data_IF_904388868239
#
_entry.id   IF_904388868239
#
_cell.length_a   1.000
_cell.length_b   1.000
_cell.length_c   1.000
_cell.angle_alpha   90.00
_cell.angle_beta   90.00
_cell.angle_gamma   90.00
#
_symmetry.space_group_name_H-M   'P 1'
#
loop_
_entity.id
_entity.type
_entity.pdbx_description
1 polymer ?
#
# COMPACT_ATOMS: atom_id res chain seq x y z
N UNK A 1 34.57 7.53 17.99
CA UNK A 1 33.67 9.17 18.17
C UNK A 1 32.68 8.46 17.59
N UNK A 2 31.86 7.95 18.40
CA UNK A 2 30.88 6.68 18.40
C UNK A 2 29.73 7.80 18.39
N UNK A 3 29.02 8.12 17.46
CA UNK A 3 27.40 8.91 17.41
C UNK A 3 26.71 8.67 18.59
N UNK A 4 26.80 9.74 19.58
CA UNK A 4 26.27 9.65 21.18
C UNK A 4 24.41 9.69 20.82
N UNK A 5 23.80 9.05 20.33
CA UNK A 5 22.47 8.51 20.62
C UNK A 5 21.84 9.56 19.94
N UNK A 6 22.37 10.46 19.21
CA UNK A 6 21.92 12.10 18.90
C UNK A 6 20.70 12.13 18.00
N UNK A 7 19.79 11.64 18.14
CA UNK A 7 18.62 11.44 17.08
C UNK A 7 18.16 12.28 16.47
N UNK A 8 18.47 13.85 15.98
CA UNK A 8 18.48 14.84 15.43
C UNK A 8 19.60 14.09 14.21
N UNK A 9 21.10 13.42 14.29
CA UNK A 9 21.69 12.76 12.97
C UNK A 9 20.74 12.01 12.40
N UNK A 10 19.81 11.89 12.69
CA UNK A 10 18.20 10.42 12.06
C UNK A 10 18.02 11.38 10.93
N UNK A 11 17.43 12.75 11.74
CA UNK A 11 16.99 13.85 11.12
C UNK A 11 17.43 14.52 9.08
N UNK A 12 19.02 14.78 9.83
CA UNK A 12 20.12 15.22 8.86
C UNK A 12 20.20 13.90 8.19
N UNK A 13 20.73 12.82 8.53
CA UNK A 13 20.25 11.53 7.10
C UNK A 13 19.33 11.83 6.36
N UNK A 14 18.01 12.03 6.70
CA UNK A 14 16.78 12.28 6.00
C UNK A 14 16.71 12.98 4.76
N UNK A 15 17.68 13.64 5.29
CA UNK A 15 18.31 15.19 4.09
C UNK A 15 18.97 14.84 2.98
N UNK A 16 19.79 13.69 2.87
CA UNK A 16 20.08 13.15 1.75
C UNK A 16 19.75 12.91 0.49
N UNK A 17 18.49 11.96 1.04
CA UNK A 17 17.31 12.00 -0.45
C UNK A 17 16.98 12.41 -0.94
N UNK A 18 16.51 13.78 -0.55
CA UNK A 18 15.90 14.97 -0.86
C UNK A 18 16.47 16.27 -2.10
N UNK A 19 17.65 15.66 -1.99
CA UNK A 19 19.05 16.55 -2.75
C UNK A 19 18.75 15.36 -4.17
N UNK A 20 18.81 14.11 -4.17
CA UNK A 20 19.04 13.22 -4.80
C UNK A 20 17.25 13.55 -5.61
N UNK A 21 16.24 13.73 -4.41
CA UNK A 21 15.43 13.76 -5.47
C UNK A 21 14.90 14.93 -6.53
N UNK A 22 15.83 16.35 -5.73
CA UNK A 22 15.75 17.61 -6.86
C UNK A 22 16.66 17.21 -8.10
N UNK A 23 17.43 16.86 -7.85
CA UNK A 23 18.54 16.02 -8.78
C UNK A 23 17.47 15.59 -9.95
N UNK A 24 16.68 14.55 -9.46
CA UNK A 24 16.27 13.48 -10.18
C UNK A 24 15.22 14.39 -10.87
N UNK A 25 14.35 15.25 -10.79
CA UNK A 25 13.06 16.55 -10.80
C UNK A 25 13.83 17.16 -11.92
N UNK A 26 15.16 17.59 -11.61
CA UNK A 26 15.43 18.18 -13.09
C UNK A 26 15.99 18.04 -14.17
N UNK A 27 16.22 16.51 -13.96
CA UNK A 27 16.77 15.88 -15.11
C UNK A 27 15.62 14.76 -15.43
N UNK A 28 14.44 14.18 -15.02
CA UNK A 28 13.78 13.68 -15.43
C UNK A 28 12.77 14.55 -16.75
N UNK A 29 12.54 14.06 -18.15
CA UNK A 29 11.69 14.48 -19.09
C UNK A 29 10.54 14.04 -18.54
N UNK A 30 9.61 14.48 -19.04
CA UNK A 30 8.44 14.23 -18.83
C UNK A 30 7.85 13.06 -19.88
N UNK A 31 6.86 12.30 -19.85
CA UNK A 31 7.19 11.12 -21.08
C UNK A 31 6.03 11.70 -22.65
N UNK A 32 6.37 11.45 -23.53
CA UNK A 32 5.78 11.82 -24.54
C UNK A 32 4.26 11.91 -24.70
N UNK A 33 3.35 10.41 -24.18
CA UNK A 33 2.15 10.63 -24.06
C UNK A 33 1.94 11.71 -22.81
N UNK A 34 2.58 11.84 -22.06
CA UNK A 34 1.81 13.39 -21.53
C UNK A 34 1.67 14.40 -21.94
N UNK A 35 2.79 14.77 -23.51
CA UNK A 35 2.75 15.65 -24.11
C UNK A 35 1.67 15.58 -24.89
N UNK A 36 1.56 14.70 -25.37
CA UNK A 36 0.33 14.15 -26.65
C UNK A 36 -1.09 14.64 -25.95
N UNK A 37 -0.97 14.41 -24.43
CA UNK A 37 -2.58 14.27 -23.97
C UNK A 37 -2.49 16.09 -23.51
N UNK A 38 -1.87 16.90 -23.26
CA UNK A 38 -1.65 18.05 -23.26
C UNK A 38 -1.85 18.75 -24.16
N UNK A 39 -1.30 18.55 -26.08
CA UNK A 39 -1.74 19.20 -26.98
C UNK A 39 -2.87 18.66 -27.19
N UNK A 40 -4.05 17.65 -26.97
CA UNK A 40 -5.44 16.84 -27.30
C UNK A 40 -6.09 18.10 -26.45
N UNK A 41 -5.93 18.32 -25.32
CA UNK A 41 -6.22 18.89 -24.44
C UNK A 41 -6.82 20.32 -24.64
N UNK A 42 -5.47 20.90 -25.51
CA UNK A 42 -5.69 22.52 -25.52
C UNK A 42 -6.10 22.67 -27.02
N UNK A 43 -5.89 21.26 -28.22
CA UNK A 43 -6.97 21.49 -29.20
C UNK A 43 -8.08 21.31 -28.76
N UNK A 44 -8.93 20.21 -28.14
CA UNK A 44 -10.63 20.62 -28.13
C UNK A 44 -10.56 21.97 -26.85
N UNK A 45 -10.10 22.65 -26.31
CA UNK A 45 -10.09 24.03 -25.51
C UNK A 45 -10.26 25.00 -26.28
N UNK A 46 -9.52 25.08 -27.28
CA UNK A 46 -9.66 25.46 -28.84
C UNK A 46 -10.77 25.94 -29.52
N UNK A 47 -11.26 24.42 -29.73
CA UNK A 47 -12.40 24.38 -30.57
C UNK A 47 -13.82 24.77 -29.75
N UNK A 48 -14.83 25.92 -30.52
CA UNK A 48 -16.27 26.42 -29.70
C UNK A 48 -17.04 25.35 -29.42
N UNK A 49 -17.38 25.71 -28.13
CA UNK A 49 -18.28 24.92 -27.66
C UNK A 49 -19.53 23.51 -28.35
N UNK A 50 -19.83 24.36 -29.62
CA UNK A 50 -20.59 23.42 -30.65
C UNK A 50 -19.81 22.83 -31.52
N UNK A 51 -18.42 22.64 -31.90
CA UNK A 51 -17.92 22.32 -32.93
C UNK A 51 -17.07 21.28 -31.78
N UNK A 52 -17.23 20.94 -30.38
CA UNK A 52 -16.74 19.91 -29.85
C UNK A 52 -17.56 18.24 -29.89
N UNK A 53 -16.50 18.03 -30.07
CA UNK A 53 -17.29 16.05 -30.58
C UNK A 53 -17.00 15.62 -28.79
N UNK A 54 -18.03 14.66 -28.95
CA UNK A 54 -18.38 14.05 -27.57
C UNK A 54 -17.01 13.58 -27.10
N UNK A 55 -16.20 13.30 -27.76
CA UNK A 55 -14.49 12.78 -27.29
C UNK A 55 -13.88 13.95 -27.03
N UNK A 56 -14.15 15.56 -27.40
CA UNK A 56 -13.36 16.61 -27.03
C UNK A 56 -14.28 17.17 -25.80
N UNK A 57 -15.58 16.54 -25.22
CA UNK A 57 -16.37 16.83 -23.93
C UNK A 57 -15.72 15.75 -23.17
N UNK A 58 -15.88 14.60 -23.21
CA UNK A 58 -15.07 13.42 -22.90
C UNK A 58 -13.43 14.53 -22.13
N UNK A 59 -12.76 14.28 -22.98
CA UNK A 59 -11.32 14.68 -22.64
C UNK A 59 -11.31 15.89 -21.84
N UNK A 60 -12.49 17.21 -22.03
CA UNK A 60 -12.11 17.72 -21.09
C UNK A 60 -12.86 17.58 -19.45
N UNK A 61 -13.81 16.75 -19.93
CA UNK A 61 -14.77 16.36 -17.96
C UNK A 61 -13.64 16.29 -17.16
N UNK A 62 -14.33 16.63 -15.68
CA UNK A 62 -13.66 16.39 -14.61
C UNK A 62 -13.24 14.89 -14.14
N UNK A 63 -12.25 14.63 -14.30
CA UNK A 63 -11.62 13.17 -13.83
C UNK A 63 -12.26 13.07 -12.41
N UNK A 64 -12.83 13.06 -12.04
CA UNK A 64 -13.76 12.81 -10.98
C UNK A 64 -14.97 12.60 -11.10
N UNK A 65 -15.43 12.92 -12.05
CA UNK A 65 -16.69 12.44 -12.42
C UNK A 65 -16.79 11.08 -13.62
N UNK A 66 -15.28 11.20 -14.23
CA UNK A 66 -15.00 9.98 -15.01
C UNK A 66 -14.53 8.58 -13.89
N UNK A 67 -14.07 8.82 -12.36
CA UNK A 67 -13.88 8.05 -12.04
C UNK A 67 -15.23 7.37 -11.10
N UNK A 68 -16.40 7.89 -11.22
CA UNK A 68 -17.72 7.94 -10.11
C UNK A 68 -18.48 7.00 -11.55
N UNK A 69 -18.49 7.27 -12.53
CA UNK A 69 -18.54 6.42 -13.87
C UNK A 69 -19.23 5.44 -13.58
N UNK A 70 -20.47 4.75 -14.43
CA UNK A 70 -21.29 3.30 -14.21
C UNK A 70 -20.21 2.15 -14.40
N UNK A 71 -19.00 2.27 -15.63
CA UNK A 71 -18.31 1.75 -16.04
C UNK A 71 -16.82 1.82 -15.12
N UNK A 72 -16.57 2.96 -14.07
CA UNK A 72 -15.66 2.51 -13.89
C UNK A 72 -15.63 2.43 -12.13
N UNK A 73 -17.17 3.15 -11.32
CA UNK A 73 -17.26 2.89 -10.31
C UNK A 73 -16.93 1.54 -9.89
N UNK A 74 -17.12 0.25 -9.60
CA UNK A 74 -17.12 -0.77 -9.35
C UNK A 74 -15.69 -1.52 -9.41
N UNK A 75 -15.08 -1.06 -10.52
CA UNK A 75 -13.12 -0.92 -10.25
C UNK A 75 -12.75 -0.21 -9.56
N UNK A 76 -12.92 0.87 -9.13
CA UNK A 76 -12.95 2.18 -8.15
C UNK A 76 -13.21 1.88 -6.41
N UNK A 77 -14.38 0.98 -6.42
CA UNK A 77 -14.48 0.44 -5.03
C UNK A 77 -13.96 -0.63 -4.70
N UNK A 78 -13.70 -1.59 -5.32
CA UNK A 78 -12.63 -2.47 -5.35
C UNK A 78 -11.57 -2.61 -5.53
N UNK A 79 -10.98 -1.23 -6.04
CA UNK A 79 -9.34 -1.36 -5.92
C UNK A 79 -9.31 0.08 -4.32
N UNK A 80 -10.57 0.49 -4.03
CA UNK A 80 -10.32 1.08 -2.95
C UNK A 80 -10.84 0.50 -1.32
N UNK A 81 -11.60 -0.49 -1.59
CA UNK A 81 -11.04 -1.69 -0.57
C UNK A 81 -10.08 -2.31 -0.38
N UNK A 82 -9.21 -2.78 -1.24
CA UNK A 82 -8.10 -3.39 -1.47
C UNK A 82 -6.49 -2.66 -0.79
N UNK A 83 -6.97 -1.26 -1.12
CA UNK A 83 -5.74 0.11 -0.46
C UNK A 83 -6.01 0.02 0.83
N UNK A 84 -7.24 0.16 0.98
CA UNK A 84 -7.87 0.13 2.48
C UNK A 84 -7.26 -1.51 3.23
N UNK A 85 -7.17 -2.62 3.11
CA UNK A 85 -7.23 -3.43 3.57
C UNK A 85 -5.70 -3.47 4.45
N UNK A 86 -4.60 -3.26 3.18
CA UNK A 86 -3.52 -3.19 2.73
C UNK A 86 -3.34 -1.83 3.69
N UNK A 87 -3.75 -0.58 3.86
CA UNK A 87 -2.94 0.29 4.78
C UNK A 87 -3.90 0.34 6.16
N UNK A 88 -5.17 -0.38 6.25
CA UNK A 88 -5.59 -0.31 7.91
C UNK A 88 -4.22 -1.53 8.10
N UNK A 89 -4.01 -2.84 8.05
CA UNK A 89 -3.26 -4.03 8.27
C UNK A 89 -1.53 -3.34 8.36
N UNK A 90 -1.29 -2.56 7.42
CA UNK A 90 -0.02 -1.66 7.50
C UNK A 90 0.16 -1.09 8.44
N UNK A 91 -0.80 -0.10 8.84
CA UNK A 91 -0.90 0.72 10.30
C UNK A 91 -1.50 0.37 11.42
N UNK A 92 -2.52 -0.53 11.07
CA UNK A 92 -2.85 -0.88 12.63
C UNK A 92 -2.05 -1.85 13.56
N UNK A 93 -1.80 -2.80 12.04
CA UNK A 93 -1.49 -4.31 13.30
C UNK A 93 0.02 -4.10 13.02
N UNK A 94 0.96 -3.99 11.90
CA UNK A 94 2.72 -3.92 11.84
C UNK A 94 2.90 -2.88 12.97
N UNK A 95 2.39 -1.66 13.34
CA UNK A 95 2.85 -0.65 14.17
C UNK A 95 3.14 -1.18 15.65
N UNK A 96 2.07 -2.46 15.72
CA UNK A 96 2.43 -2.88 17.20
C UNK A 96 3.38 -4.20 17.37
N UNK A 97 3.90 -4.56 16.51
CA UNK A 97 5.25 -5.33 16.30
C UNK A 97 5.92 -5.06 17.46
N UNK A 98 6.49 -3.88 17.61
CA UNK A 98 7.70 -3.33 18.65
C UNK A 98 7.01 -3.46 20.35
N UNK A 99 5.45 -2.81 20.04
CA UNK A 99 4.80 -2.65 21.45
C UNK A 99 4.44 -4.08 21.90
N UNK A 100 4.01 -5.07 21.23
CA UNK A 100 4.22 -6.35 21.27
C UNK A 100 5.57 -7.18 21.49
N UNK A 101 6.45 -7.03 20.80
CA UNK A 101 8.01 -7.34 21.78
C UNK A 101 8.22 -6.84 22.87
N UNK A 102 8.10 -5.41 23.38
CA UNK A 102 7.91 -5.12 24.75
C UNK A 102 7.14 -5.79 26.34
N UNK A 103 6.33 -6.25 25.82
CA UNK A 103 5.33 -6.73 26.58
C UNK A 103 5.97 -8.26 26.92
N UNK A 104 6.63 -9.36 25.76
CA UNK A 104 6.84 -10.27 25.73
C UNK A 104 8.59 -10.01 26.83
N UNK A 105 9.17 -9.29 26.16
CA UNK A 105 10.47 -9.17 26.51
C UNK A 105 10.60 -8.26 27.83
N UNK A 106 10.11 -6.98 28.19
CA UNK A 106 10.19 -6.41 29.13
C UNK A 106 10.48 -5.14 28.25
N UNK A 107 10.35 -3.71 29.03
CA UNK A 107 10.90 -2.17 28.60
C UNK A 107 11.70 -2.04 28.43
N UNK A 108 13.03 -2.65 28.45
CA UNK A 108 14.47 -2.69 27.74
C UNK A 108 14.71 -3.09 26.97
N UNK A 109 14.00 -3.51 25.95
CA UNK A 109 14.16 -4.66 25.24
C UNK A 109 14.66 -4.06 23.97
N UNK A 110 15.66 -3.32 23.86
CA UNK A 110 15.77 -2.18 22.73
C UNK A 110 16.65 -2.90 21.25
N UNK A 111 16.87 -4.36 21.73
CA UNK A 111 18.09 -4.76 20.34
C UNK A 111 16.70 -5.68 20.08
N UNK A 112 15.92 -6.39 20.66
CA UNK A 112 14.90 -7.24 20.50
C UNK A 112 13.85 -6.34 19.46
N UNK A 113 13.87 -5.36 19.89
CA UNK A 113 12.72 -4.85 18.64
C UNK A 113 13.54 -4.08 17.37
N UNK A 114 14.77 -3.78 17.54
CA UNK A 114 15.34 -3.89 16.19
C UNK A 114 15.69 -5.16 15.15
N UNK A 115 15.78 -5.68 16.23
CA UNK A 115 16.03 -7.38 14.96
C UNK A 115 14.83 -7.47 14.59
N UNK A 116 13.90 -7.41 15.21
CA UNK A 116 12.42 -7.78 14.84
C UNK A 116 12.09 -7.06 13.44
N UNK A 117 12.44 -5.54 13.70
CA UNK A 117 11.93 -4.41 12.78
C UNK A 117 13.06 -5.33 11.42
N UNK A 118 14.26 -5.12 11.48
CA UNK A 118 15.18 -4.86 10.26
C UNK A 118 14.68 -6.45 9.66
N UNK A 119 14.37 -7.87 10.35
CA UNK A 119 13.72 -8.67 9.97
C UNK A 119 12.54 -8.45 8.84
N UNK A 120 11.60 -7.68 9.60
CA UNK A 120 10.38 -7.18 8.71
C UNK A 120 10.70 -6.75 7.84
N UNK A 121 11.44 -5.59 7.87
CA UNK A 121 11.41 -4.27 6.72
C UNK A 121 12.47 -5.60 5.74
N UNK A 122 12.99 -6.29 5.90
CA UNK A 122 14.06 -6.97 5.14
C UNK A 122 12.84 -7.72 4.39
N UNK A 123 12.07 -8.40 4.59
CA UNK A 123 10.65 -9.31 4.63
C UNK A 123 10.43 -8.23 2.89
N UNK A 124 9.96 -6.63 3.66
CA UNK A 124 9.35 -5.75 2.58
C UNK A 124 10.21 -5.65 1.42
N UNK A 125 11.56 -5.71 1.37
CA UNK A 125 12.53 -5.44 0.75
C UNK A 125 12.70 -6.34 -0.64
N UNK A 126 12.82 -7.58 -0.21
CA UNK A 126 12.13 -9.37 -0.74
C UNK A 126 10.66 -9.00 -1.52
N UNK A 127 9.28 -8.39 -0.78
CA UNK A 127 8.63 -8.58 -1.54
C UNK A 127 8.45 -7.55 -2.83
N UNK A 128 9.39 -6.55 -2.80
CA UNK A 128 9.40 -5.27 -3.70
C UNK A 128 9.87 -6.11 -4.91
N UNK A 129 11.75 -6.24 -4.37
CA UNK A 129 12.23 -7.21 -5.67
C UNK A 129 11.42 -8.54 -5.78
N UNK A 130 10.74 -9.11 -5.36
CA UNK A 130 9.98 -10.77 -6.15
C UNK A 130 8.64 -10.20 -6.76
N UNK A 131 7.95 -9.06 -6.29
CA UNK A 131 6.79 -8.69 -6.49
C UNK A 131 7.13 -8.62 -8.10
N UNK A 132 7.42 -8.22 -8.85
CA UNK A 132 7.29 -8.24 -10.58
C UNK A 132 7.31 -10.07 -10.89
N UNK A 133 8.55 -10.53 -10.65
CA UNK A 133 8.55 -12.31 -10.94
C UNK A 133 7.13 -13.28 -10.11
N UNK A 134 7.06 -12.53 -9.23
CA UNK A 134 5.73 -12.97 -8.91
C UNK A 134 4.54 -12.35 -9.71
N UNK A 135 4.18 -11.14 -10.02
CA UNK A 135 3.19 -11.22 -11.02
C UNK A 135 3.10 -11.65 -12.55
N UNK A 136 4.59 -11.80 -12.71
CA UNK A 136 4.98 -12.19 -14.09
C UNK A 136 4.38 -13.83 -13.97
N UNK A 137 4.33 -14.87 -12.98
CA UNK A 137 4.20 -16.02 -13.17
C UNK A 137 2.69 -16.84 -12.68
N UNK A 138 2.48 -15.82 -11.49
CA UNK A 138 0.85 -16.11 -10.86
C UNK A 138 -0.26 -15.23 -11.23
N UNK A 139 0.40 -14.00 -12.12
CA UNK A 139 -0.81 -13.19 -12.40
C UNK A 139 -1.14 -12.27 -11.20
N UNK A 140 -1.68 -11.17 -10.94
CA UNK A 140 -2.28 -10.04 -10.08
C UNK A 140 -3.09 -10.57 -8.99
N UNK A 141 -4.18 -10.99 -9.37
CA UNK A 141 -5.47 -11.61 -9.01
C UNK A 141 -4.99 -12.96 -7.47
N UNK A 142 -3.75 -13.68 -8.36
CA UNK A 142 -3.56 -14.94 -7.33
C UNK A 142 -2.89 -14.37 -6.83
N UNK A 143 -1.62 -13.46 -7.03
CA UNK A 143 -0.68 -12.85 -5.98
C UNK A 143 -1.70 -12.13 -4.98
N UNK A 144 -2.67 -11.28 -5.30
CA UNK A 144 -2.90 -10.78 -4.21
C UNK A 144 -3.60 -11.32 -3.17
N UNK A 145 -4.41 -12.24 -3.51
CA UNK A 145 -5.26 -13.50 -2.81
C UNK A 145 -4.41 -14.16 -1.60
N UNK A 146 -3.17 -14.96 -2.55
CA UNK A 146 -2.36 -15.40 -1.69
C UNK A 146 -1.35 -14.39 -0.51
N UNK A 147 -1.04 -13.30 -0.87
CA UNK A 147 -0.25 -12.35 -0.15
C UNK A 147 -1.12 -12.11 1.22
N UNK A 148 -2.45 -11.50 0.66
CA UNK A 148 -3.80 -11.85 1.65
C UNK A 148 -3.59 -13.17 2.83
N UNK A 149 -3.73 -14.04 2.52
CA UNK A 149 -3.91 -14.99 2.94
C UNK A 149 -2.87 -15.49 3.79
N UNK A 150 -1.48 -15.47 3.29
CA UNK A 150 -0.42 -16.10 3.98
C UNK A 150 -0.07 -14.44 5.31
N UNK A 151 -0.31 -13.56 4.56
CA UNK A 151 -0.54 -12.01 6.15
C UNK A 151 -0.70 -12.71 6.71
N UNK A 152 -2.53 -12.70 6.48
CA UNK A 152 -3.03 -13.54 7.93
C UNK A 152 -2.64 -14.42 8.51
N UNK A 153 -2.31 -15.54 8.13
CA UNK A 153 -1.62 -16.77 8.59
C UNK A 153 -0.04 -16.72 9.38
N UNK A 154 0.59 -15.78 8.79
CA UNK A 154 1.55 -14.98 9.36
C UNK A 154 1.30 -14.36 10.63
N UNK A 155 0.49 -13.31 10.47
CA UNK A 155 0.29 -12.56 11.30
C UNK A 155 -0.22 -13.08 12.61
N UNK A 156 -1.16 -14.10 12.65
CA UNK A 156 -2.06 -14.83 13.35
C UNK A 156 -0.65 -15.63 14.35
N UNK A 157 -0.11 -16.37 13.60
CA UNK A 157 0.61 -17.18 13.68
C UNK A 157 1.95 -16.69 14.69
N UNK A 158 2.22 -15.45 14.06
CA UNK A 158 3.67 -15.13 15.27
C UNK A 158 2.80 -14.43 16.68
N UNK A 159 1.68 -13.73 16.40
CA UNK A 159 1.20 -12.83 17.48
C UNK A 159 0.48 -13.92 18.73
N UNK A 160 -0.15 -15.11 17.97
CA UNK A 160 -0.44 -16.15 18.84
C UNK A 160 0.27 -17.67 19.17
N UNK A 161 1.38 -17.63 18.51
CA UNK A 161 2.33 -19.25 19.17
C UNK A 161 3.16 -18.45 20.12
N UNK A 162 3.76 -17.14 19.48
CA UNK A 162 5.43 -16.68 20.50
C UNK A 162 4.41 -15.71 22.01
N UNK A 163 5.00 -16.42 22.94
CA UNK A 163 4.57 -15.69 24.22
C UNK A 163 5.82 -15.52 25.17
N UNK A 164 6.95 -15.66 24.04
CA UNK A 164 8.39 -15.38 24.64
C UNK A 164 9.23 -15.44 23.59
N UNK A 165 10.65 -13.96 23.33
CA UNK A 165 11.03 -13.72 22.65
C UNK A 165 12.33 -14.85 22.61
N UNK A 166 11.94 -15.67 21.18
CA UNK A 166 13.09 -16.61 20.89
C UNK A 166 13.28 -16.46 19.18
N UNK A 167 14.29 -16.92 18.62
CA UNK A 167 15.09 -16.44 17.71
C UNK A 167 14.13 -17.62 16.16
N UNK A 168 13.21 -18.52 16.79
CA UNK A 168 11.70 -18.82 15.84
C UNK A 168 11.12 -18.01 15.54
N UNK A 169 10.95 -16.68 15.90
CA UNK A 169 9.87 -15.97 15.85
C UNK A 169 10.71 -14.66 14.25
N UNK A 170 11.75 -14.54 14.00
CA UNK A 170 12.32 -14.19 12.95
C UNK A 170 11.90 -13.99 11.21
N UNK A 171 11.46 -16.09 11.00
CA UNK A 171 10.95 -16.41 9.99
C UNK A 171 9.35 -15.80 9.73
N UNK A 172 8.73 -15.51 11.25
CA UNK A 172 6.80 -15.61 11.29
C UNK A 172 7.34 -13.86 10.76
N UNK A 173 8.04 -12.91 11.51
CA UNK A 173 8.50 -11.51 11.23
C UNK A 173 8.76 -11.26 9.74
N UNK A 174 9.83 -12.05 9.44
CA UNK A 174 10.02 -11.77 7.67
C UNK A 174 8.92 -12.32 6.21
N UNK A 175 8.06 -13.05 7.41
CA UNK A 175 6.82 -13.60 6.10
C UNK A 175 5.97 -12.42 6.70
N UNK A 176 5.54 -11.85 7.87
CA UNK A 176 4.47 -10.64 7.78
C UNK A 176 5.11 -9.98 7.07
N UNK A 177 6.41 -9.12 6.97
CA UNK A 177 6.96 -8.13 6.31
C UNK A 177 6.75 -8.83 4.78
N UNK A 178 6.64 -9.61 4.16
CA UNK A 178 6.95 -9.94 2.83
C UNK A 178 5.53 -10.03 2.21
N UNK A 179 4.72 -10.73 3.00
CA UNK A 179 3.28 -10.84 2.46
C UNK A 179 2.22 -9.57 2.91
N UNK A 180 2.74 -8.77 3.72
CA UNK A 180 2.06 -8.00 4.02
C UNK A 180 2.04 -6.23 3.32
N UNK A 181 3.36 -5.78 2.99
CA UNK A 181 3.96 -5.36 1.83
C UNK A 181 3.61 -5.88 -0.03
N UNK A 182 3.43 -7.08 0.03
CA UNK A 182 3.01 -7.50 -1.43
C UNK A 182 1.78 -6.65 -1.77
N UNK A 183 0.81 -6.60 -1.05
CA UNK A 183 -0.53 -5.92 -1.89
C UNK A 183 -0.21 -4.49 -2.34
N UNK A 184 1.05 -3.86 -1.56
CA UNK A 184 1.69 -2.78 -1.63
C UNK A 184 1.85 -2.22 -3.03
N UNK A 185 2.80 -3.50 -3.48
CA UNK A 185 3.69 -3.59 -4.31
C UNK A 185 2.84 -4.02 -5.73
N UNK A 186 1.89 -4.44 -5.44
CA UNK A 186 0.98 -4.88 -6.77
C UNK A 186 -0.17 -3.64 -6.56
N UNK A 187 -1.00 -3.72 -5.90
CA UNK A 187 -1.79 -2.04 -6.13
C UNK A 187 -0.69 -1.00 -6.67
N UNK A 188 0.43 -0.74 -6.82
CA UNK A 188 1.07 -0.11 -7.14
C UNK A 188 1.43 -0.01 -8.72
N UNK A 189 1.40 -1.04 -9.16
CA UNK A 189 1.43 -1.68 -10.81
C UNK A 189 0.36 -1.83 -11.89
N UNK A 190 -0.75 -2.34 -10.80
CA UNK A 190 -2.22 -2.71 -10.67
C UNK A 190 -3.14 -1.04 -11.15
N UNK A 191 -2.77 -0.21 -10.10
CA UNK A 191 -4.35 0.68 -10.53
C UNK A 191 -3.53 1.39 -11.89
N UNK A 192 -1.78 1.89 -11.99
CA UNK A 192 -2.09 2.19 -13.62
C UNK A 192 -2.56 1.37 -14.57
N UNK A 193 -2.36 0.16 -14.39
CA UNK A 193 -3.17 -0.51 -15.45
C UNK A 193 -4.30 -0.83 -15.96
N UNK A 194 -4.97 -0.32 -14.92
CA UNK A 194 -6.69 -0.86 -14.88
C UNK A 194 -7.15 0.50 -15.56
N UNK A 195 -6.39 1.62 -15.42
CA UNK A 195 -6.82 2.80 -15.80
C UNK A 195 -6.31 3.84 -16.78
N UNK A 196 -7.43 4.25 -17.66
CA UNK A 196 -6.86 5.24 -18.68
C UNK A 196 -5.99 6.16 -18.50
N UNK A 197 -5.24 6.88 -19.14
CA UNK A 197 -3.87 7.65 -19.01
C UNK A 197 -4.58 8.85 -18.48
N UNK A 198 -5.97 9.40 -18.90
CA UNK A 198 -6.34 10.40 -18.43
C UNK A 198 -7.08 10.45 -16.72
N UNK A 199 -6.94 9.62 -16.65
CA UNK A 199 -7.93 9.35 -15.19
C UNK A 199 -7.07 8.66 -14.36
N UNK A 200 -6.06 7.73 -14.78
CA UNK A 200 -5.02 7.11 -13.73
C UNK A 200 -4.55 7.68 -12.62
N UNK A 201 -4.01 9.04 -12.48
CA UNK A 201 -3.53 9.27 -11.60
C UNK A 201 -4.44 9.95 -10.78
N UNK A 202 -5.63 10.41 -10.52
CA UNK A 202 -6.86 10.97 -9.78
C UNK A 202 -7.24 9.55 -9.15
N UNK A 203 -7.49 8.46 -10.08
CA UNK A 203 -7.68 6.75 -10.11
C UNK A 203 -7.02 6.23 -8.38
N UNK A 204 -5.98 6.25 -8.73
CA UNK A 204 -4.82 6.26 -8.11
C UNK A 204 -4.54 7.35 -6.68
N UNK A 205 -4.97 8.14 -6.60
CA UNK A 205 -4.81 9.04 -5.41
C UNK A 205 -6.33 9.46 -4.95
N UNK A 206 -7.30 9.32 -5.16
CA UNK A 206 -8.74 8.90 -4.43
C UNK A 206 -8.28 7.00 -3.74
N UNK A 207 -8.55 6.14 -4.56
CA UNK A 207 -8.54 4.97 -3.44
C UNK A 207 -7.20 5.07 -2.73
N UNK A 208 -6.40 5.28 -2.97
CA UNK A 208 -4.84 5.43 -1.83
C UNK A 208 -5.57 5.97 -0.35
N UNK A 209 -5.89 7.25 -0.63
CA UNK A 209 -6.29 8.51 0.48
C UNK A 209 -7.73 7.78 1.04
N UNK A 210 -8.36 7.03 0.06
CA UNK A 210 -10.05 6.58 0.48
C UNK A 210 -9.36 5.13 2.07
N UNK A 211 -8.01 4.37 1.64
CA UNK A 211 -7.46 3.62 2.39
C UNK A 211 -6.79 4.48 3.76
N UNK A 212 -5.97 5.27 3.05
CA UNK A 212 -5.93 6.39 4.38
C UNK A 212 -6.70 6.77 5.47
N UNK A 213 -7.56 7.54 5.36
CA UNK A 213 -9.06 7.46 5.66
C UNK A 213 -9.12 6.53 6.30
N UNK A 214 -9.57 4.94 6.35
CA UNK A 214 -10.19 3.84 6.95
C UNK A 214 -9.06 3.70 7.55
N UNK A 215 -7.82 3.56 7.03
CA UNK A 215 -6.73 3.49 8.57
C UNK A 215 -6.52 4.66 9.69
N UNK A 216 -6.81 5.55 9.26
CA UNK A 216 -7.02 7.03 10.30
C UNK A 216 -8.14 6.48 11.33
N UNK A 217 -9.33 6.15 10.77
CA UNK A 217 -10.19 4.90 11.73
C UNK A 217 -9.55 4.06 12.36
N UNK A 218 -8.91 3.14 12.10
CA UNK A 218 -8.92 2.01 12.68
C UNK A 218 -7.66 2.04 13.69
N UNK A 219 -6.52 3.36 13.05
CA UNK A 219 -6.03 3.50 14.28
C UNK A 219 -6.49 4.16 15.53
N UNK A 220 -7.27 4.82 15.32
CA UNK A 220 -8.25 5.90 16.48
C UNK A 220 -8.83 4.67 17.15
N UNK A 221 -9.36 3.68 16.58
CA UNK A 221 -10.23 2.70 17.31
C UNK A 221 -9.39 1.70 17.80
N UNK A 222 -8.10 1.46 17.87
CA UNK A 222 -7.64 0.41 17.44
C UNK A 222 -6.85 0.52 19.29
N UNK A 223 -6.96 1.36 19.66
CA UNK A 223 -6.36 1.84 21.59
C UNK A 223 -7.13 1.09 21.87
N UNK A 224 -8.56 1.77 21.66
CA UNK A 224 -9.92 1.23 22.08
C UNK A 224 -10.21 -0.39 22.22
N UNK A 225 -9.66 -0.54 21.27
CA UNK A 225 -9.87 -2.33 20.92
C UNK A 225 -8.82 -3.11 22.10
N UNK A 226 -7.30 -2.65 22.32
CA UNK A 226 -6.35 -2.87 23.07
C UNK A 226 -7.03 -3.17 24.57
N UNK A 227 -7.62 -2.75 25.13
CA UNK A 227 -8.20 -2.08 26.33
C UNK A 227 -9.10 -3.06 26.38
N UNK A 228 -9.93 -3.13 25.24
CA UNK A 228 -11.32 -4.23 25.70
C UNK A 228 -10.26 -5.48 25.44
N UNK A 229 -9.31 -5.46 25.19
CA UNK A 229 -8.83 -7.38 25.22
C UNK A 229 -7.76 -7.18 26.37
N UNK A 230 -7.82 -6.51 27.67
CA UNK A 230 -7.16 -6.04 28.58
C UNK A 230 -5.56 -5.86 28.52
N UNK A 231 -5.35 -5.06 27.79
CA UNK A 231 -4.32 -4.53 26.84
C UNK A 231 -3.17 -5.65 26.60
N UNK A 232 -4.01 -6.77 25.73
CA UNK A 232 -3.05 -7.97 24.88
C UNK A 232 -2.94 -7.14 23.50
N UNK A 233 -1.57 -6.99 23.46
CA UNK A 233 -1.62 -6.50 21.91
C UNK A 233 -1.71 -7.74 20.87
N UNK A 234 -1.32 -9.18 21.57
CA UNK A 234 -1.28 -10.14 20.21
C UNK A 234 -2.67 -10.29 19.93
N UNK A 235 -3.52 -10.38 21.22
CA UNK A 235 -5.37 -10.47 21.09
C UNK A 235 -6.10 -9.57 19.95
N UNK A 236 -5.44 -8.35 20.15
CA UNK A 236 -5.88 -7.22 18.85
C UNK A 236 -5.79 -7.40 17.82
N UNK A 237 -4.24 -7.43 17.83
CA UNK A 237 -3.48 -7.96 16.31
C UNK A 237 -4.07 -8.45 15.33
N UNK A 238 -4.57 -9.66 16.24
CA UNK A 238 -4.88 -10.96 16.14
C UNK A 238 -6.50 -10.76 15.02
N UNK A 239 -7.14 -10.24 16.01
CA UNK A 239 -8.12 -9.88 16.01
C UNK A 239 -8.60 -8.91 14.36
N UNK A 240 -7.49 -7.97 14.46
CA UNK A 240 -7.72 -7.11 13.17
C UNK A 240 -6.91 -7.67 11.93
N UNK A 241 -6.26 -8.54 12.24
CA UNK A 241 -5.87 -9.36 10.89
C UNK A 241 -6.48 -10.35 9.87
N UNK A 242 -7.75 -10.47 10.65
CA UNK A 242 -9.02 -10.71 9.82
C UNK A 242 -9.27 -9.82 8.59
N UNK A 243 -9.16 -8.22 9.32
CA UNK A 243 -9.08 -7.71 7.32
C UNK A 243 -8.20 -7.82 6.44
N UNK A 244 -7.21 -8.78 6.82
CA UNK A 244 -6.55 -9.55 5.71
C UNK A 244 -7.25 -10.59 4.75
N UNK A 245 -8.45 -11.36 5.52
CA UNK A 245 -9.49 -11.78 5.23
C UNK A 245 -10.29 -11.27 3.95
N UNK A 246 -10.77 -10.07 4.23
CA UNK A 246 -11.49 -9.00 3.53
C UNK A 246 -10.64 -8.46 1.86
N UNK A 247 -9.74 -8.29 2.31
CA UNK A 247 -8.94 -8.08 1.37
C UNK A 247 -8.45 -9.12 0.20
N UNK A 248 -8.54 -10.29 1.02
CA UNK A 248 -8.31 -11.44 0.05
C UNK A 248 -9.63 -11.86 -0.80
N UNK A 249 -10.84 -11.74 0.00
CA UNK A 249 -12.22 -11.87 -0.88
C UNK A 249 -12.49 -10.44 -1.97
N UNK A 250 -12.07 -9.53 -1.54
CA UNK A 250 -12.32 -8.54 -2.46
C UNK A 250 -11.21 -8.44 -3.80
N UNK A 251 -10.07 -9.06 -3.62
CA UNK A 251 -8.87 -9.82 -4.12
C UNK A 251 -10.04 -10.69 -5.23
N UNK A 252 -10.95 -11.70 -5.06
CA UNK A 252 -11.47 -12.43 -6.46
C UNK A 252 -12.62 -11.75 -7.29
N UNK A 253 -12.76 -10.31 -7.05
CA UNK A 253 -13.46 -9.92 -7.82
C UNK A 253 -12.86 -8.87 -8.30
N UNK A 254 -11.39 -8.92 -8.57
CA UNK A 254 -10.49 -8.03 -9.32
C UNK A 254 -10.62 -8.55 -10.75
N UNK A 255 -10.69 -7.31 -11.35
CA UNK A 255 -11.13 -6.93 -13.03
C UNK A 255 -9.25 -8.05 -13.54
N UNK A 256 -9.58 -8.13 -14.33
CA UNK A 256 -7.99 -8.88 -15.36
C UNK A 256 -7.63 -7.36 -15.90
N UNK A 257 -6.36 -7.20 -15.47
CA UNK A 257 -5.50 -6.13 -16.46
C UNK A 257 -5.28 -6.68 -17.63
N UNK A 258 -5.51 -5.62 -19.04
CA UNK A 258 -5.13 -6.02 -20.47
C UNK A 258 -3.74 -6.68 -20.24
N UNK A 259 -2.51 -6.02 -19.08
CA UNK A 259 -1.18 -6.79 -19.47
C UNK A 259 -0.79 -5.76 -20.51
N UNK A 260 -1.52 -4.81 -20.54
CA UNK A 260 -0.97 -3.31 -21.53
C UNK A 260 -0.77 -1.82 -20.57
N UNK A 261 -0.89 -1.13 -20.50
CA UNK A 261 -1.33 0.16 -20.50
C UNK A 261 -2.57 0.68 -21.57
N UNK A 262 -3.76 0.89 -20.72
CA UNK A 262 -4.78 1.33 -21.74
C UNK A 262 -4.44 2.67 -22.10
N UNK A 263 -4.23 2.70 -23.33
CA UNK A 263 -4.15 3.99 -24.20
C UNK A 263 -5.70 3.91 -24.50
N UNK A 264 -6.35 5.21 -24.39
CA UNK A 264 -7.69 5.46 -24.53
C UNK A 264 -8.53 5.08 -26.01
#
# INVERSE_FOLDING_TARGET
MALNGNWRYLFIAGVIPAFLTVYMRMKLKDSDHFHELQEKKKEAKNKAHHERSEADHELLSHTFKALISKENFNKTMIVGVLTSCAIIAWWAVLSWIPAWINQITGAMAVAERSHTMLFKDFGMILSGVLGGWMITKMGYKRCMIVSFLLAFCFTVGMFMTFKSFTPSIFPYILGVGFFAHMPFVLLWSYIPELYSTRIRSTAFGVTYNMGRIFAAFAALGSGWLIQVFGGSYAMAASSFAAIFLVGAAAAIFMPTPCGKMIED
#
